data_IF_469949157137
#
_entry.id   IF_469949157137
#
_cell.length_a   1.000
_cell.length_b   1.000
_cell.length_c   1.000
_cell.angle_alpha   90.00
_cell.angle_beta   90.00
_cell.angle_gamma   90.00
#
_symmetry.space_group_name_H-M   'P 1'
#
loop_
_entity.id
_entity.type
_entity.pdbx_description
1 polymer ?
#
# COMPACT_ATOMS: atom_id res chain seq x y z
N UNK A 1 9.34 -1.19 -12.35
CA UNK A 1 9.48 -1.17 -11.17
C UNK A 1 10.58 -1.67 -10.14
N UNK A 2 10.97 -0.81 -9.13
CA UNK A 2 11.89 -1.43 -8.29
C UNK A 2 10.68 -2.71 -7.48
N UNK A 3 11.85 -3.73 -7.05
CA UNK A 3 11.65 -5.04 -6.86
C UNK A 3 10.66 -4.58 -5.61
N UNK A 4 11.39 -4.14 -4.18
CA UNK A 4 10.88 -3.25 -3.22
C UNK A 4 9.16 -2.93 -3.49
N UNK A 5 8.98 -2.07 -4.34
CA UNK A 5 7.86 -1.21 -4.66
C UNK A 5 6.78 -2.24 -4.95
N UNK A 6 7.52 -3.45 -5.97
CA UNK A 6 6.84 -4.42 -6.44
C UNK A 6 6.10 -5.63 -5.39
N UNK A 7 7.27 -5.95 -4.01
CA UNK A 7 6.65 -6.39 -2.91
C UNK A 7 5.50 -5.84 -2.34
N UNK A 8 6.18 -4.42 -2.01
CA UNK A 8 4.37 -4.06 -1.07
C UNK A 8 3.46 -3.63 -2.06
N UNK A 9 3.71 -3.14 -3.15
CA UNK A 9 2.66 -3.45 -3.91
C UNK A 9 1.62 -4.72 -3.93
N UNK A 10 2.45 -6.02 -4.18
CA UNK A 10 1.60 -7.40 -3.86
C UNK A 10 0.88 -7.58 -2.67
N UNK A 11 1.46 -7.16 -1.28
CA UNK A 11 1.58 -7.32 0.07
C UNK A 11 -0.12 -6.42 0.18
N UNK A 12 0.08 -4.85 -0.48
CA UNK A 12 -1.24 -4.14 -0.28
C UNK A 12 -2.26 -4.82 -1.36
N UNK A 13 -2.23 -5.20 -2.34
CA UNK A 13 -2.90 -5.85 -3.15
C UNK A 13 -4.04 -7.02 -2.69
N UNK A 14 -3.24 -7.96 -2.30
CA UNK A 14 -3.52 -9.27 -1.56
C UNK A 14 -4.65 -8.81 0.19
N UNK A 15 -3.93 -7.34 0.70
CA UNK A 15 -4.59 -7.34 1.56
C UNK A 15 -6.29 -6.31 1.27
N UNK A 16 -6.46 -6.18 -0.03
CA UNK A 16 -8.01 -5.30 -0.60
C UNK A 16 -7.70 -3.91 -0.80
N UNK A 17 -6.02 -3.38 -1.29
CA UNK A 17 -6.09 -2.00 -1.35
C UNK A 17 -5.51 -2.00 -3.08
N UNK A 18 -6.31 -0.64 -3.46
CA UNK A 18 -6.01 -0.40 -4.98
C UNK A 18 -4.85 0.39 -4.43
N UNK A 19 -3.87 -0.28 -5.82
CA UNK A 19 -2.38 0.65 -5.41
C UNK A 19 -2.00 1.52 -7.05
N UNK A 20 -1.38 2.79 -6.76
CA UNK A 20 -0.42 3.29 -7.99
C UNK A 20 0.61 3.48 -7.39
N UNK A 21 1.75 3.13 -8.09
CA UNK A 21 2.87 3.00 -7.56
C UNK A 21 4.20 3.88 -8.28
N UNK A 22 5.10 4.12 -8.12
CA UNK A 22 5.79 5.51 -8.61
C UNK A 22 5.04 6.66 -9.23
N UNK A 23 4.75 7.42 -8.94
CA UNK A 23 3.37 8.14 -9.29
C UNK A 23 4.69 9.50 -8.94
N UNK A 24 4.79 10.05 -10.47
CA UNK A 24 5.62 11.49 -10.47
C UNK A 24 4.88 12.99 -10.01
N UNK A 25 5.54 13.49 -9.07
CA UNK A 25 4.95 15.13 -8.59
C UNK A 25 5.40 15.78 -9.28
N UNK A 26 5.09 16.51 -9.95
CA UNK A 26 5.51 17.33 -10.97
C UNK A 26 5.63 18.73 -10.58
N UNK A 27 6.64 19.94 -10.60
CA UNK A 27 6.26 21.28 -10.34
C UNK A 27 6.73 22.16 -11.06
N UNK A 28 6.50 23.68 -11.17
CA UNK A 28 7.12 24.30 -12.24
C UNK A 28 8.35 24.77 -12.18
N UNK A 29 9.19 24.84 -13.41
CA UNK A 29 10.44 25.70 -13.09
C UNK A 29 10.51 26.99 -12.94
N UNK A 30 11.21 27.71 -11.71
CA UNK A 30 11.04 29.11 -11.43
C UNK A 30 11.92 30.08 -12.47
N UNK A 31 11.05 30.71 -13.15
CA UNK A 31 11.59 31.82 -14.26
C UNK A 31 11.36 31.00 -15.56
N UNK A 32 11.38 29.90 -15.74
CA UNK A 32 10.90 28.93 -17.03
C UNK A 32 9.52 28.99 -16.82
N UNK A 33 8.46 29.67 -17.61
CA UNK A 33 7.13 29.31 -18.08
C UNK A 33 6.63 28.04 -19.12
N UNK A 34 5.85 27.23 -18.51
CA UNK A 34 5.23 25.81 -19.15
C UNK A 34 6.58 24.76 -18.84
N UNK A 35 7.71 25.10 -18.38
CA UNK A 35 8.58 24.06 -18.37
C UNK A 35 8.48 22.71 -16.50
N UNK A 36 8.22 22.24 -16.65
CA UNK A 36 7.78 21.43 -15.37
C UNK A 36 9.09 20.14 -15.23
N UNK A 37 9.53 20.69 -14.24
CA UNK A 37 10.72 19.46 -13.36
C UNK A 37 9.72 18.03 -12.28
N UNK A 38 10.01 16.92 -12.03
CA UNK A 38 9.49 16.06 -10.82
C UNK A 38 10.30 16.50 -9.89
N UNK A 39 9.56 17.14 -8.83
CA UNK A 39 9.57 17.67 -7.69
C UNK A 39 9.98 16.05 -6.59
N UNK A 40 9.33 14.75 -6.64
CA UNK A 40 9.65 13.75 -6.30
C UNK A 40 8.68 12.84 -6.77
N UNK A 41 9.24 11.09 -6.69
CA UNK A 41 8.03 9.94 -6.79
C UNK A 41 7.63 9.84 -6.03
N UNK A 42 6.27 9.63 -5.61
CA UNK A 42 5.82 8.84 -4.83
C UNK A 42 5.75 7.04 -4.62
N UNK A 43 6.45 6.91 -4.03
CA UNK A 43 6.44 5.11 -4.27
C UNK A 43 4.94 4.03 -4.52
N UNK A 44 4.37 4.65 -3.14
CA UNK A 44 3.14 4.35 -3.29
C UNK A 44 2.11 4.90 -2.61
N UNK A 45 0.61 5.34 -3.69
CA UNK A 45 -0.38 5.66 -3.18
C UNK A 45 -1.78 4.62 -3.36
N UNK A 46 -2.55 4.58 -2.17
CA UNK A 46 -3.19 3.30 -2.13
C UNK A 46 -4.35 3.89 -2.17
N UNK A 47 -5.56 2.93 -1.71
CA UNK A 47 -7.46 3.07 -0.95
C UNK A 47 -7.35 1.63 -0.94
N UNK A 48 -8.15 1.67 0.05
CA UNK A 48 -8.60 0.47 0.81
C UNK A 48 -10.27 0.51 0.88
N UNK A 49 -11.43 0.18 0.41
CA UNK A 49 -12.23 0.69 0.54
C UNK A 49 -13.39 -0.19 1.88
N UNK A 50 -14.37 0.17 2.63
CA UNK A 50 -14.96 -0.89 3.11
C UNK A 50 -15.27 -1.50 2.59
N UNK A 51 -15.29 -2.96 3.74
CA UNK A 51 -16.13 -4.22 3.29
C UNK A 51 -15.53 -4.70 1.96
N UNK A 52 -14.02 -4.15 1.19
CA UNK A 52 -13.65 -4.94 0.50
C UNK A 52 -13.20 -6.62 0.67
N UNK A 53 -13.48 -7.09 -0.37
CA UNK A 53 -13.57 -8.81 -0.61
C UNK A 53 -13.24 -8.98 -1.54
N UNK A 54 -12.51 -10.35 -2.24
CA UNK A 54 -12.07 -10.54 -3.35
C UNK A 54 -13.69 -12.60 -3.51
N UNK A 55 -14.16 -12.11 -4.76
CA UNK A 55 -15.29 -12.83 -4.85
C UNK A 55 -14.59 -13.77 -6.04
N UNK A 56 -14.47 -15.09 -5.70
CA UNK A 56 -14.17 -16.10 -6.48
C UNK A 56 -15.60 -16.50 -7.55
N UNK A 57 -15.53 -16.09 -8.44
CA UNK A 57 -16.95 -16.53 -8.96
C UNK A 57 -16.56 -18.02 -9.59
N UNK A 58 -18.50 -18.49 -9.14
CA UNK A 58 -18.46 -19.13 -9.54
C UNK A 58 -18.44 -20.13 -11.11
N UNK A 59 -18.54 -21.01 -11.34
CA UNK A 59 -18.65 -21.86 -12.72
C UNK A 59 -20.37 -21.90 -12.83
N UNK A 60 -21.46 -21.36 -13.75
CA UNK A 60 -22.54 -21.31 -13.49
C UNK A 60 -23.72 -22.17 -13.72
N UNK A 61 -22.68 -23.36 -13.79
CA UNK A 61 -23.33 -24.94 -14.23
C UNK A 61 -22.93 -25.93 -13.28
N UNK A 62 -22.17 -25.69 -11.81
CA UNK A 62 -21.77 -27.01 -11.31
C UNK A 62 -22.55 -26.78 -9.81
N UNK A 63 -23.66 -27.76 -9.34
CA UNK A 63 -24.73 -28.10 -8.18
C UNK A 63 -23.76 -28.29 -7.24
N UNK A 64 -23.58 -27.67 -6.04
CA UNK A 64 -23.34 -28.30 -5.15
C UNK A 64 -21.50 -27.36 -4.36
N UNK A 65 -20.82 -26.39 -5.56
CA UNK A 65 -19.99 -25.34 -5.01
C UNK A 65 -20.32 -23.92 -4.41
N UNK A 66 -20.22 -24.27 -3.05
CA UNK A 66 -20.54 -23.04 -1.76
C UNK A 66 -19.91 -22.24 -2.32
N UNK A 67 -20.46 -20.68 -1.73
CA UNK A 67 -19.42 -19.54 -2.30
C UNK A 67 -18.22 -19.63 -1.37
N UNK A 68 -17.03 -19.42 -1.98
CA UNK A 68 -15.72 -19.33 -1.39
C UNK A 68 -15.42 -17.61 -1.54
N UNK A 69 -16.00 -17.11 -0.27
CA UNK A 69 -15.26 -15.99 -0.13
C UNK A 69 -13.87 -15.91 0.38
N UNK A 70 -13.07 -15.87 -0.58
CA UNK A 70 -11.65 -15.64 -0.08
C UNK A 70 -11.59 -14.12 0.41
N UNK A 71 -12.78 -14.11 1.60
CA UNK A 71 -11.51 -12.79 2.65
C UNK A 71 -10.72 -12.36 2.29
N UNK A 72 -10.14 -11.54 1.97
CA UNK A 72 -8.54 -10.90 2.00
C UNK A 72 -8.81 -10.81 3.34
N UNK A 73 -7.59 -11.68 4.27
CA UNK A 73 -7.60 -11.36 5.32
C UNK A 73 -6.84 -10.36 5.47
N UNK A 74 -7.61 -9.05 6.40
CA UNK A 74 -6.54 -8.27 7.27
C UNK A 74 -5.33 -8.73 7.56
N UNK A 75 -4.08 -8.06 7.47
CA UNK A 75 -3.22 -8.19 8.21
C UNK A 75 -3.21 -7.44 9.25
N UNK A 76 -3.21 -7.54 10.38
CA UNK A 76 -3.65 -6.82 11.93
C UNK A 76 -2.58 -5.70 11.53
N UNK A 77 -1.19 -5.90 10.93
CA UNK A 77 -0.11 -4.68 11.25
C UNK A 77 -0.73 -3.44 10.08
N UNK A 78 -1.85 -3.83 9.27
CA UNK A 78 -2.23 -2.54 8.35
C UNK A 78 -2.90 -1.98 9.33
N UNK A 79 -3.59 -2.38 10.35
CA UNK A 79 -4.92 -1.21 11.68
C UNK A 79 -5.60 -1.14 11.13
N UNK A 80 -6.55 -1.61 10.04
CA UNK A 80 -7.56 -1.08 9.58
C UNK A 80 -8.84 -1.22 9.70
N UNK A 81 -9.40 -0.10 9.88
CA UNK A 81 -10.95 0.12 9.81
C UNK A 81 -11.26 -0.64 8.83
N UNK A 82 -12.85 -1.48 9.05
CA UNK A 82 -13.51 -2.67 7.94
C UNK A 82 -14.64 -1.56 7.64
N UNK A 83 -15.38 -0.40 8.07
CA UNK A 83 -16.38 0.33 8.10
C UNK A 83 -15.83 1.99 7.37
N UNK A 84 -14.31 2.09 7.52
CA UNK A 84 -13.77 3.61 6.69
C UNK A 84 -12.95 3.27 5.84
N UNK A 85 -12.92 3.82 4.61
CA UNK A 85 -11.97 3.86 3.60
C UNK A 85 -10.43 4.29 4.18
N UNK A 86 -9.45 3.15 4.10
CA UNK A 86 -8.45 3.82 4.67
C UNK A 86 -7.27 3.83 3.44
N UNK A 87 -6.20 5.13 3.38
CA UNK A 87 -5.53 6.11 2.26
C UNK A 87 -4.00 5.63 2.92
N UNK A 88 -3.12 4.75 1.91
CA UNK A 88 -1.79 4.88 2.67
C UNK A 88 -0.80 5.81 1.19
N UNK A 89 -0.80 6.72 1.79
CA UNK A 89 0.77 7.68 0.98
C UNK A 89 2.27 6.96 2.13
N UNK A 90 2.70 6.05 1.21
CA UNK A 90 3.38 5.21 1.45
C UNK A 90 5.15 5.92 0.53
N UNK A 91 6.34 5.75 1.39
CA UNK A 91 7.60 5.64 1.17
C UNK A 91 8.56 3.87 1.31
N UNK A 92 9.01 3.37 0.44
CA UNK A 92 9.72 2.18 0.37
C UNK A 92 11.55 2.20 -0.03
N UNK A 93 11.62 1.62 1.38
CA UNK A 93 13.53 1.41 1.85
C UNK A 93 13.29 -0.07 1.63
N UNK A 94 14.69 -0.57 1.45
CA UNK A 94 15.74 -1.75 1.70
C UNK A 94 16.23 -1.62 2.33
N UNK A 95 16.58 -0.80 3.28
CA UNK A 95 17.15 -0.37 4.58
C UNK A 95 16.07 0.06 5.76
N UNK A 96 16.51 1.27 6.60
CA UNK A 96 16.15 1.44 8.11
C UNK A 96 14.73 2.33 7.22
N UNK A 97 13.37 1.81 8.88
CA UNK A 97 12.19 2.81 8.22
C UNK A 97 12.60 4.57 8.54
N UNK A 98 12.16 5.07 7.18
CA UNK A 98 12.13 6.57 6.96
C UNK A 98 11.22 6.71 5.76
N UNK A 99 11.20 8.12 6.46
CA UNK A 99 10.27 9.04 4.97
C UNK A 99 11.33 9.45 4.17
N UNK A 100 11.08 9.56 3.10
CA UNK A 100 11.94 11.09 2.12
C UNK A 100 11.89 12.20 2.91
N UNK A 101 12.70 13.50 2.81
CA UNK A 101 12.58 14.56 3.32
C UNK A 101 11.50 15.41 2.32
N UNK A 102 11.71 15.11 0.90
CA UNK A 102 11.04 15.43 -0.12
C UNK A 102 9.02 15.33 0.16
N UNK A 103 8.77 13.81 0.38
CA UNK A 103 7.64 13.51 0.40
C UNK A 103 6.93 14.51 2.04
N UNK A 104 8.16 14.52 3.07
CA UNK A 104 7.65 15.49 4.29
C UNK A 104 7.33 17.06 3.76
N UNK A 105 7.36 17.15 2.76
CA UNK A 105 6.95 18.82 2.48
C UNK A 105 5.25 18.92 2.04
N UNK A 106 4.88 20.31 2.49
CA UNK A 106 3.47 20.35 2.58
C UNK A 106 2.62 20.15 0.95
N UNK A 107 4.01 20.61 -0.07
CA UNK A 107 3.72 20.79 -1.80
C UNK A 107 3.56 18.93 -2.68
N UNK A 108 4.25 18.49 -1.97
CA UNK A 108 4.09 17.00 -2.17
C UNK A 108 3.18 16.29 -1.51
N UNK A 109 2.46 16.67 -0.54
CA UNK A 109 1.50 16.03 0.19
C UNK A 109 0.70 17.13 -0.18
N UNK A 110 0.14 17.96 -0.47
CA UNK A 110 -0.91 18.72 -1.54
C UNK A 110 -1.01 17.52 -3.00
N UNK A 111 -0.20 17.43 -3.41
CA UNK A 111 -0.20 17.10 -4.89
C UNK A 111 -1.12 15.35 -4.41
N UNK A 112 -0.07 14.55 -3.89
CA UNK A 112 -0.67 13.53 -2.97
C UNK A 112 -2.38 13.78 -2.79
N UNK A 113 -2.55 14.04 -2.29
CA UNK A 113 -4.10 14.52 -1.50
C UNK A 113 -5.01 15.03 -2.37
N UNK A 114 -4.47 15.97 -3.44
CA UNK A 114 -5.53 16.27 -4.68
C UNK A 114 -5.96 15.04 -5.28
N UNK A 115 -4.64 14.24 -5.90
CA UNK A 115 -4.51 13.19 -6.55
C UNK A 115 -5.65 11.99 -6.11
N UNK A 116 -5.71 11.89 -4.78
CA UNK A 116 -6.60 11.40 -4.16
C UNK A 116 -7.90 11.36 -4.40
N UNK A 117 -8.36 12.53 -4.31
CA UNK A 117 -9.98 13.44 -4.87
C UNK A 117 -10.78 13.61 -3.63
N UNK A 118 -10.04 13.28 -2.34
CA UNK A 118 -10.72 12.47 -1.47
C UNK A 118 -11.39 13.76 -0.33
N UNK A 119 -10.75 15.20 -0.43
CA UNK A 119 -10.79 16.49 0.10
C UNK A 119 -11.06 17.77 -0.66
N UNK A 120 -11.94 18.52 -0.40
CA UNK A 120 -11.76 19.83 -0.95
C UNK A 120 -10.56 20.32 -0.78
N UNK A 121 -10.57 21.59 -1.91
CA UNK A 121 -8.91 22.28 -1.91
C UNK A 121 -8.56 23.07 -0.77
N UNK A 122 -9.84 23.35 -0.11
CA UNK A 122 -9.53 24.57 1.30
C UNK A 122 -9.13 23.56 1.99
N UNK A 123 -9.49 22.50 2.01
CA UNK A 123 -9.06 21.74 3.30
C UNK A 123 -7.93 21.19 2.89
N UNK A 124 -7.37 20.82 2.07
CA UNK A 124 -5.79 20.25 1.60
C UNK A 124 -4.98 20.53 2.86
N UNK A 125 -4.10 21.46 2.69
CA UNK A 125 -3.27 22.45 3.21
C UNK A 125 -3.52 22.24 5.24
N UNK A 126 -4.71 22.20 5.69
CA UNK A 126 -5.06 21.49 7.02
C UNK A 126 -4.56 20.05 7.24
N UNK A 127 -4.79 18.93 6.18
CA UNK A 127 -4.93 17.46 6.05
C UNK A 127 -3.24 17.23 6.14
N UNK A 128 -2.14 18.40 4.78
CA UNK A 128 -1.33 18.30 4.88
C UNK A 128 -0.56 18.27 6.60
N UNK A 129 -0.58 19.36 6.59
CA UNK A 129 -0.11 19.99 7.95
C UNK A 129 -0.14 18.89 8.95
N UNK A 130 -1.52 18.13 9.28
CA UNK A 130 -2.02 16.99 10.34
C UNK A 130 -0.98 15.92 9.99
N UNK A 131 -1.10 15.37 8.90
CA UNK A 131 0.07 14.05 8.19
C UNK A 131 1.62 14.63 8.63
N UNK A 132 1.47 15.76 8.36
CA UNK A 132 3.37 16.10 9.21
C UNK A 132 3.31 15.59 9.93
N UNK A 133 2.37 16.18 11.10
CA UNK A 133 2.57 16.95 12.59
C UNK A 133 2.35 14.92 13.17
N UNK A 134 1.00 14.02 12.61
CA UNK A 134 0.95 12.76 13.23
C UNK A 134 0.94 11.43 12.18
N UNK A 135 1.32 11.72 11.30
CA UNK A 135 2.00 10.73 10.10
C UNK A 135 -0.05 9.99 9.80
N UNK A 136 -0.72 10.87 10.35
CA UNK A 136 -1.80 10.36 10.43
C UNK A 136 -3.38 11.53 10.17
N UNK A 137 -4.25 11.25 9.74
CA UNK A 137 -5.45 12.65 9.36
C UNK A 137 -6.62 11.91 8.92
N UNK A 138 -8.04 11.73 10.10
CA UNK A 138 -8.94 11.27 9.87
C UNK A 138 -10.26 12.74 8.92
N UNK A 139 -10.26 12.64 7.73
CA UNK A 139 -11.12 13.31 7.12
C UNK A 139 -12.34 13.22 7.53
N UNK A 140 -13.00 13.74 7.75
CA UNK A 140 -14.91 14.10 8.07
C UNK A 140 -15.65 14.37 7.25
N UNK A 141 -17.01 13.60 7.03
CA UNK A 141 -17.64 13.95 6.12
C UNK A 141 -18.04 15.41 5.70
N UNK A 142 -18.02 16.20 6.86
CA UNK A 142 -18.38 17.03 6.60
C UNK A 142 -17.47 18.10 5.62
N UNK A 143 -16.05 17.32 5.72
CA UNK A 143 -14.84 18.24 4.21
C UNK A 143 -14.17 17.25 3.71
N UNK A 144 -15.69 16.72 3.29
CA UNK A 144 -15.26 15.54 1.93
C UNK A 144 -15.84 14.31 2.05
N UNK A 145 -15.04 13.09 1.53
CA UNK A 145 -15.78 11.74 1.59
C UNK A 145 -15.10 11.12 3.04
N UNK A 146 -15.43 10.57 4.57
CA UNK A 146 -14.65 10.20 5.62
C UNK A 146 -13.93 8.99 4.82
N UNK A 147 -12.47 9.62 5.08
CA UNK A 147 -11.38 8.77 5.03
C UNK A 147 -10.49 8.94 6.15
N UNK A 148 -9.88 7.71 6.23
CA UNK A 148 -8.46 8.04 6.79
C UNK A 148 -7.25 7.84 6.45
N UNK A 149 -6.58 9.02 6.82
CA UNK A 149 -4.80 9.23 5.44
C UNK A 149 -4.01 8.84 5.92
N UNK A 150 -2.90 8.19 5.79
CA UNK A 150 -1.63 7.77 6.85
C UNK A 150 -0.73 7.68 6.12
N UNK A 151 0.65 8.14 6.50
CA UNK A 151 1.73 7.92 6.14
C UNK A 151 2.38 6.98 6.07
N UNK A 152 3.07 5.91 5.61
CA UNK A 152 3.25 4.64 5.81
C UNK A 152 4.74 4.22 5.03
N UNK A 153 5.88 3.96 5.92
CA UNK A 153 7.08 3.50 5.36
C UNK A 153 7.17 2.30 5.37
N UNK A 154 7.08 1.82 4.24
CA UNK A 154 7.62 0.03 3.85
C UNK A 154 8.91 -0.11 3.86
N UNK A 155 9.61 -1.36 4.83
CA UNK A 155 11.53 -1.14 5.45
C UNK A 155 11.63 -2.23 5.76
N UNK A 156 13.09 -2.44 5.90
CA UNK A 156 13.77 -3.90 5.54
C UNK A 156 13.66 -3.65 7.19
N UNK A 157 13.81 -2.60 7.78
CA UNK A 157 14.63 -3.09 9.40
C UNK A 157 13.47 -1.18 10.03
N UNK A 158 13.48 -1.58 11.61
CA UNK A 158 13.45 -0.74 12.43
C UNK A 158 14.12 -0.46 12.76
N UNK A 159 14.63 0.80 13.17
CA UNK A 159 15.71 1.57 14.04
C UNK A 159 14.73 2.49 15.23
N UNK A 160 14.76 1.69 16.37
CA UNK A 160 13.52 2.28 17.34
C UNK A 160 14.08 3.54 18.36
N UNK A 161 15.35 4.12 17.85
CA UNK A 161 15.46 5.27 18.34
C UNK A 161 15.47 6.28 17.32
N UNK A 162 14.57 6.00 16.10
CA UNK A 162 14.93 6.71 14.67
C UNK A 162 13.93 6.69 13.98
N UNK A 163 12.63 5.85 14.27
CA UNK A 163 11.69 5.44 13.82
C UNK A 163 10.57 6.24 13.97
N UNK A 164 9.76 6.71 12.45
CA UNK A 164 8.89 7.72 12.30
C UNK A 164 7.52 7.16 12.58
N UNK A 165 7.32 8.51 13.43
CA UNK A 165 5.56 8.51 14.06
C UNK A 165 4.61 7.91 12.85
N UNK A 166 4.74 7.21 11.99
CA UNK A 166 3.96 6.83 10.83
C UNK A 166 3.55 5.44 10.92
N UNK A 167 2.86 4.63 9.84
CA UNK A 167 2.61 3.07 9.58
C UNK A 167 4.09 2.63 9.62
N UNK A 168 4.18 1.93 9.92
CA UNK A 168 6.23 0.99 9.60
C UNK A 168 4.95 -0.42 9.91
N UNK A 169 5.82 -0.99 7.94
CA UNK A 169 5.77 -2.38 7.92
C UNK A 169 6.87 -2.56 7.39
N UNK A 170 7.68 -3.93 7.78
CA UNK A 170 8.84 -4.05 7.17
C UNK A 170 8.75 -5.23 5.99
N UNK A 171 10.15 -4.80 5.02
CA UNK A 171 9.38 -6.18 3.97
C UNK A 171 9.86 -7.84 4.53
N UNK A 172 10.59 -7.88 5.18
CA UNK A 172 10.09 -9.29 6.25
C UNK A 172 8.95 -9.82 6.11
N UNK A 173 8.06 -9.06 6.94
CA UNK A 173 6.66 -8.99 7.52
C UNK A 173 5.82 -9.26 6.28
N UNK A 174 6.56 -8.23 5.40
CA UNK A 174 5.13 -8.45 3.88
C UNK A 174 6.04 -9.85 3.65
N UNK A 175 6.58 -10.49 3.34
CA UNK A 175 7.03 -11.97 2.25
C UNK A 175 6.55 -12.84 3.10
N UNK A 176 6.75 -13.20 4.41
CA UNK A 176 5.51 -14.36 5.43
C UNK A 176 4.46 -13.88 5.08
N UNK A 177 3.39 -12.57 5.15
CA UNK A 177 2.24 -12.90 5.19
C UNK A 177 2.12 -13.38 3.47
N UNK A 178 2.63 -12.66 2.62
CA UNK A 178 2.39 -13.16 1.07
C UNK A 178 2.91 -14.85 1.02
N UNK A 179 3.65 -15.67 1.72
CA UNK A 179 4.31 -16.87 1.45
C UNK A 179 3.21 -18.07 2.58
N UNK A 180 2.26 -17.36 3.38
CA UNK A 180 1.27 -17.60 4.65
C UNK A 180 0.08 -18.00 3.42
N UNK A 181 -0.27 -16.57 2.78
CA UNK A 181 -1.37 -16.43 1.65
C UNK A 181 -0.90 -17.57 0.59
N UNK A 182 -0.24 -17.34 0.08
CA UNK A 182 0.00 -18.15 -0.90
C UNK A 182 0.32 -20.32 -0.81
N UNK A 183 0.07 -20.16 0.81
CA UNK A 183 0.16 -21.63 1.10
C UNK A 183 -1.28 -21.76 1.87
N UNK A 184 -1.64 -20.95 2.28
CA UNK A 184 -3.73 -20.89 2.67
C UNK A 184 -4.29 -21.13 1.31
N UNK A 185 -4.28 -20.54 0.46
CA UNK A 185 -4.66 -20.47 -0.53
C UNK A 185 -4.73 -21.58 -1.67
N UNK A 186 -3.17 -22.60 -1.72
CA UNK A 186 -2.91 -23.68 -2.53
C UNK A 186 -4.04 -23.85 -3.36
N UNK A 187 -5.04 -24.62 -3.21
CA UNK A 187 -6.12 -25.52 -3.73
C UNK A 187 -6.31 -24.41 -4.72
N UNK A 188 -7.09 -22.93 -4.08
CA UNK A 188 -7.86 -22.05 -5.12
C UNK A 188 -6.87 -21.22 -6.11
N UNK A 189 -5.54 -21.36 -5.72
CA UNK A 189 -4.82 -20.92 -6.86
C UNK A 189 -3.60 -21.37 -7.41
N UNK A 190 -4.20 -23.03 -7.67
CA UNK A 190 -3.51 -23.92 -8.45
C UNK A 190 -3.56 -23.87 -9.70
N UNK A 191 -4.77 -23.11 -10.30
CA UNK A 191 -4.53 -23.10 -11.52
C UNK A 191 -4.81 -21.72 -11.97
N UNK A 192 -4.80 -20.38 -10.89
CA UNK A 192 -4.23 -19.09 -10.94
C UNK A 192 -3.10 -18.82 -12.45
N UNK A 193 -3.20 -17.76 -12.86
CA UNK A 193 -1.98 -17.25 -13.99
C UNK A 193 -1.93 -16.07 -13.26
N UNK A 194 -0.73 -15.74 -12.58
CA UNK A 194 -0.70 -14.37 -11.88
C UNK A 194 -0.11 -13.76 -13.16
N UNK A 195 0.03 -12.71 -13.41
CA UNK A 195 0.44 -11.49 -14.44
C UNK A 195 1.21 -10.45 -13.10
N UNK A 196 1.41 -10.63 -12.46
CA UNK A 196 2.75 -10.25 -11.59
C UNK A 196 3.92 -11.80 -11.22
N UNK A 197 5.32 -10.90 -11.85
CA UNK A 197 6.28 -12.11 -11.95
C UNK A 197 6.67 -12.31 -10.64
N UNK A 198 6.80 -11.31 -9.28
CA UNK A 198 6.86 -12.09 -7.89
C UNK A 198 5.88 -12.96 -7.46
N UNK A 199 4.47 -13.12 -7.60
CA UNK A 199 3.73 -14.05 -6.81
C UNK A 199 4.27 -15.21 -8.44
N UNK A 200 4.28 -15.09 -9.67
CA UNK A 200 4.94 -16.34 -9.96
C UNK A 200 6.01 -16.91 -9.24
N UNK A 201 7.48 -16.34 -9.37
CA UNK A 201 8.54 -16.40 -8.40
C UNK A 201 8.30 -17.66 -7.35
N UNK A 202 7.25 -16.84 -6.34
CA UNK A 202 6.95 -17.30 -4.84
C UNK A 202 6.17 -18.88 -5.39
N UNK A 203 5.23 -18.71 -6.42
CA UNK A 203 4.67 -20.12 -6.49
C UNK A 203 5.78 -21.04 -7.32
N UNK A 204 6.89 -20.43 -8.13
CA UNK A 204 8.06 -21.67 -8.15
C UNK A 204 8.47 -22.36 -7.33
N UNK A 205 8.98 -21.11 -6.41
CA UNK A 205 9.75 -21.80 -4.84
C UNK A 205 9.11 -23.06 -4.06
N UNK A 206 7.73 -22.64 -4.11
CA UNK A 206 6.37 -23.45 -3.33
C UNK A 206 6.70 -24.64 -3.77
N UNK A 207 6.44 -24.67 -5.37
CA UNK A 207 6.37 -26.17 -6.31
C UNK A 207 8.09 -26.80 -6.24
N UNK A 208 8.71 -25.83 -6.25
CA UNK A 208 10.14 -27.05 -5.61
C UNK A 208 10.75 -26.51 -4.33
N UNK A 209 9.68 -26.85 -3.72
CA UNK A 209 9.59 -27.22 -1.78
C UNK A 209 11.34 -26.48 -1.30
N UNK A 210 10.88 -25.24 -1.63
CA UNK A 210 12.21 -24.22 -1.62
C UNK A 210 11.57 -23.45 -0.19
N UNK A 211 12.30 -23.36 0.91
CA UNK A 211 11.66 -22.07 1.58
C UNK A 211 12.67 -20.59 1.72
N UNK A 212 12.05 -19.97 2.18
CA UNK A 212 12.71 -18.61 2.80
C UNK A 212 13.59 -18.75 4.28
N UNK A 213 15.07 -18.73 4.43
CA UNK A 213 15.42 -18.26 5.70
C UNK A 213 15.23 -16.91 6.17
N UNK A 214 14.88 -16.49 7.14
CA UNK A 214 14.53 -15.10 7.60
C UNK A 214 15.78 -15.02 8.58
N UNK A 215 16.93 -14.04 8.59
CA UNK A 215 17.37 -14.10 9.80
C UNK A 215 17.37 -13.45 10.33
N UNK A 216 17.47 -13.93 12.29
CA UNK A 216 17.05 -12.72 13.12
C UNK A 216 18.35 -11.83 13.12
N UNK A 217 17.48 -10.08 12.64
CA UNK A 217 18.28 -9.20 13.17
C UNK A 217 17.84 -8.25 13.96
#
# INVERSE_FOLDING_TARGET
>A
MNTAVGLVETYLRLNGYFTATEYQVQHPVPGQPGKYETATDLDILTIRLPWAAETVLRHPQRPGEERCEVLLVDDPALGVAPDLPDVLIGEVKEGAAELNRRLKTSDVLHAALRRLGCCPEEHIADAARALLARGEFVLQHQHGVACRIRLASFCGHVDEERAPAVLIITLDHMLRFIQDRLTAYRSVLRSAQFGDPLLNLLKLMEKLEIGLTFGHR
#
